data_IF_453389593321
#
_entry.id   IF_453389593321
#
_cell.length_a   1.000
_cell.length_b   1.000
_cell.length_c   1.000
_cell.angle_alpha   90.00
_cell.angle_beta   90.00
_cell.angle_gamma   90.00
#
_symmetry.space_group_name_H-M   'P 1'
#
loop_
_entity.id
_entity.type
_entity.pdbx_description
1 polymer ?
#
# COMPACT_ATOMS: atom_id res chain seq x y z
N UNK A 1 38.90 15.03 -63.88
CA UNK A 1 40.35 15.42 -63.15
C UNK A 1 39.43 14.23 -61.72
N UNK A 2 40.10 13.60 -61.02
CA UNK A 2 41.33 13.01 -60.80
C UNK A 2 41.25 11.37 -61.11
N UNK A 3 42.04 10.43 -60.87
CA UNK A 3 42.06 8.98 -61.01
C UNK A 3 42.16 8.56 -59.34
N UNK A 4 41.87 7.17 -58.84
CA UNK A 4 42.75 6.28 -58.92
C UNK A 4 41.92 4.99 -58.42
N UNK A 5 42.13 4.03 -59.20
CA UNK A 5 41.88 2.29 -58.85
C UNK A 5 43.17 2.20 -58.03
N UNK A 6 42.73 1.31 -56.57
CA UNK A 6 43.99 0.16 -56.51
C UNK A 6 43.67 -0.86 -55.32
N UNK A 7 43.57 -2.13 -55.98
CA UNK A 7 43.35 -3.26 -55.56
C UNK A 7 44.48 -3.60 -53.93
N UNK A 8 43.90 -4.95 -53.21
CA UNK A 8 44.99 -5.18 -52.42
C UNK A 8 44.56 -6.27 -51.75
N UNK A 9 44.66 -7.54 -51.90
CA UNK A 9 44.43 -8.53 -50.73
C UNK A 9 43.76 -8.62 -49.26
N UNK A 10 42.95 -9.97 -49.80
CA UNK A 10 42.83 -10.99 -48.31
C UNK A 10 44.43 -11.06 -47.64
N UNK A 11 44.21 -10.63 -46.11
CA UNK A 11 45.21 -11.26 -45.59
C UNK A 11 44.69 -12.36 -44.54
N UNK A 12 45.28 -13.40 -44.59
CA UNK A 12 44.68 -14.48 -43.22
C UNK A 12 45.25 -14.29 -42.31
N UNK A 13 45.28 -13.42 -40.98
CA UNK A 13 46.42 -13.84 -39.44
C UNK A 13 45.74 -14.95 -38.89
N UNK A 14 46.19 -16.06 -38.75
CA UNK A 14 46.58 -17.22 -38.11
C UNK A 14 46.85 -16.44 -36.77
N UNK A 15 46.18 -15.72 -35.78
CA UNK A 15 46.95 -15.73 -34.52
C UNK A 15 46.63 -16.86 -33.97
N UNK A 16 48.00 -17.37 -33.54
CA UNK A 16 48.16 -17.98 -32.43
C UNK A 16 48.25 -17.74 -31.25
N UNK A 17 47.52 -17.60 -30.59
CA UNK A 17 47.55 -17.73 -28.54
C UNK A 17 47.42 -18.03 -28.09
N UNK A 18 48.27 -18.71 -27.77
CA UNK A 18 48.28 -19.67 -26.52
C UNK A 18 47.08 -19.15 -25.47
N UNK A 19 46.75 -19.72 -25.45
CA UNK A 19 45.65 -20.14 -23.46
C UNK A 19 46.97 -20.14 -22.62
N UNK A 20 47.70 -19.51 -22.12
CA UNK A 20 48.10 -19.65 -20.69
C UNK A 20 47.25 -20.80 -19.91
N UNK A 21 47.65 -21.67 -19.60
CA UNK A 21 46.89 -22.69 -18.36
C UNK A 21 47.62 -21.29 -17.09
N UNK A 22 46.96 -20.53 -16.48
CA UNK A 22 47.17 -20.21 -15.31
C UNK A 22 45.90 -20.89 -14.64
N UNK A 23 47.10 -22.34 -13.97
CA UNK A 23 47.07 -22.97 -12.92
C UNK A 23 46.63 -22.57 -11.70
N UNK A 24 46.20 -21.27 -11.29
CA UNK A 24 46.29 -20.65 -10.29
C UNK A 24 46.02 -21.27 -8.88
N UNK A 25 46.53 -22.48 -8.46
CA UNK A 25 46.48 -23.06 -6.93
C UNK A 25 46.40 -22.48 -5.76
N UNK A 26 45.46 -21.59 -6.12
CA UNK A 26 44.98 -20.82 -4.67
C UNK A 26 43.82 -22.03 -4.13
N UNK A 27 44.04 -22.38 -3.18
CA UNK A 27 43.67 -23.78 -2.61
C UNK A 27 42.20 -23.23 -2.26
N UNK A 28 41.37 -23.87 -2.52
CA UNK A 28 39.78 -23.06 -1.83
C UNK A 28 39.82 -23.12 -0.38
N UNK A 29 39.11 -22.24 0.30
CA UNK A 29 38.88 -21.55 1.41
C UNK A 29 37.46 -22.31 1.96
N UNK A 30 37.58 -22.79 1.98
CA UNK A 30 36.22 -23.97 2.58
C UNK A 30 35.59 -23.50 3.95
N UNK A 31 34.77 -23.28 4.45
CA UNK A 31 33.94 -22.95 5.74
C UNK A 31 33.44 -24.39 6.14
N UNK A 32 33.57 -24.32 7.59
CA UNK A 32 32.68 -25.15 8.34
C UNK A 32 31.58 -25.54 8.36
N UNK A 33 31.02 -26.77 8.15
CA UNK A 33 29.48 -26.75 8.04
C UNK A 33 29.24 -26.04 9.55
N UNK A 34 27.68 -25.64 9.32
CA UNK A 34 26.63 -25.43 9.98
C UNK A 34 26.26 -26.69 10.87
N UNK A 35 25.46 -26.69 11.92
CA UNK A 35 24.47 -28.09 12.01
C UNK A 35 23.82 -27.41 12.80
N UNK A 36 22.47 -28.73 13.29
CA UNK A 36 21.28 -28.15 13.59
C UNK A 36 19.91 -27.61 12.53
N UNK A 37 20.59 -27.46 11.63
CA UNK A 37 19.38 -26.82 11.00
C UNK A 37 17.95 -27.49 10.70
N UNK A 38 17.06 -26.44 11.20
CA UNK A 38 15.97 -26.78 11.77
C UNK A 38 14.52 -26.30 10.84
N UNK A 39 13.27 -26.53 10.84
CA UNK A 39 12.57 -25.61 9.25
C UNK A 39 11.28 -25.43 10.65
N UNK A 40 10.67 -24.31 11.58
CA UNK A 40 9.73 -24.38 11.89
C UNK A 40 8.19 -23.75 11.16
N UNK A 41 7.48 -24.28 10.70
CA UNK A 41 6.12 -23.94 10.11
C UNK A 41 6.10 -22.83 11.10
N UNK A 42 5.38 -21.62 10.49
CA UNK A 42 4.73 -20.51 11.06
C UNK A 42 3.54 -19.93 9.85
N UNK A 43 2.84 -19.39 10.32
CA UNK A 43 1.42 -18.80 9.34
C UNK A 43 2.45 -18.14 8.27
N UNK A 44 1.81 -18.55 7.39
CA UNK A 44 2.63 -17.33 5.77
C UNK A 44 4.26 -17.47 5.96
N UNK A 45 4.83 -18.17 6.32
CA UNK A 45 5.69 -18.46 6.68
C UNK A 45 6.91 -19.99 7.07
N UNK A 46 7.80 -19.80 7.10
CA UNK A 46 8.95 -20.74 8.51
C UNK A 46 9.93 -19.91 8.63
N UNK A 47 10.23 -20.46 9.64
CA UNK A 47 11.71 -19.87 10.77
C UNK A 47 12.48 -21.18 10.60
N UNK A 48 13.70 -20.82 9.84
CA UNK A 48 14.84 -21.80 9.47
C UNK A 48 15.80 -21.30 11.20
N UNK A 49 16.04 -22.22 11.80
CA UNK A 49 17.15 -22.17 12.61
C UNK A 49 18.46 -23.45 12.55
N UNK A 50 19.78 -22.80 13.45
CA UNK A 50 21.18 -23.31 12.44
C UNK A 50 21.89 -22.98 13.53
N UNK A 51 22.99 -24.16 13.90
CA UNK A 51 24.19 -23.61 14.78
C UNK A 51 25.41 -23.20 13.90
N UNK A 52 25.69 -21.90 14.33
CA UNK A 52 26.81 -21.28 13.82
C UNK A 52 28.31 -21.76 14.08
N UNK A 53 28.84 -22.31 13.26
CA UNK A 53 30.43 -22.76 13.20
C UNK A 53 31.36 -21.44 13.81
N UNK A 54 32.27 -21.97 14.95
CA UNK A 54 33.28 -21.05 15.19
C UNK A 54 34.37 -21.25 14.38
N UNK A 55 34.78 -20.64 13.20
CA UNK A 55 35.26 -20.83 12.22
C UNK A 55 34.96 -19.46 11.77
N UNK A 56 36.62 -19.00 11.14
CA UNK A 56 36.73 -17.12 10.57
C UNK A 56 37.00 -17.30 9.52
N UNK A 57 37.02 -18.61 8.89
CA UNK A 57 36.66 -18.51 7.06
C UNK A 57 34.83 -18.44 6.82
N UNK A 58 34.09 -18.79 7.50
CA UNK A 58 32.55 -18.32 7.38
C UNK A 58 32.66 -16.80 7.30
N UNK A 59 31.98 -16.49 6.47
CA UNK A 59 31.51 -15.54 5.66
C UNK A 59 30.15 -14.67 5.97
N UNK A 60 29.25 -15.78 5.66
CA UNK A 60 27.80 -15.54 5.04
C UNK A 60 27.16 -17.65 5.39
N UNK A 61 25.97 -17.52 5.90
CA UNK A 61 25.09 -18.91 5.17
C UNK A 61 24.09 -18.21 4.36
N UNK A 62 24.32 -18.82 2.97
CA UNK A 62 23.59 -18.95 2.03
C UNK A 62 21.80 -19.66 1.99
N UNK A 63 20.64 -19.23 2.28
CA UNK A 63 19.82 -20.20 2.15
C UNK A 63 18.93 -20.17 0.94
N UNK A 64 18.84 -21.10 0.24
CA UNK A 64 18.49 -21.21 -1.32
C UNK A 64 17.10 -22.06 -0.93
N UNK A 65 15.66 -22.07 -2.03
CA UNK A 65 14.82 -22.72 -2.15
C UNK A 65 14.14 -22.32 -3.72
N UNK A 66 13.16 -23.50 -4.40
CA UNK A 66 12.68 -23.40 -5.32
C UNK A 66 10.99 -23.41 -4.91
N UNK A 67 10.34 -22.02 -5.11
CA UNK A 67 8.70 -22.49 -4.83
C UNK A 67 8.01 -23.53 -5.48
N UNK A 68 7.73 -24.14 -4.84
CA UNK A 68 6.81 -25.52 -4.94
C UNK A 68 6.02 -25.21 -6.20
N UNK A 69 4.96 -23.89 -6.14
CA UNK A 69 4.23 -23.65 -7.52
C UNK A 69 4.36 -22.86 -8.43
N UNK A 70 5.22 -22.37 -7.93
CA UNK A 70 5.69 -20.89 -9.50
C UNK A 70 6.90 -21.38 -9.81
N UNK A 71 8.44 -22.53 -8.98
CA UNK A 71 9.29 -22.63 -9.67
C UNK A 71 10.00 -21.72 -9.86
N UNK A 72 10.01 -20.79 -9.09
CA UNK A 72 10.60 -19.50 -8.67
C UNK A 72 12.17 -19.69 -7.83
N UNK A 73 13.03 -19.61 -8.06
CA UNK A 73 14.66 -20.18 -7.47
C UNK A 73 14.26 -18.52 -6.17
N UNK A 74 14.74 -18.89 -4.75
CA UNK A 74 15.07 -17.52 -4.12
C UNK A 74 16.54 -17.67 -3.60
N UNK A 75 17.20 -16.80 -3.21
CA UNK A 75 18.29 -17.16 -2.35
C UNK A 75 18.75 -16.11 -1.73
N UNK A 76 18.76 -16.29 -0.29
CA UNK A 76 18.71 -15.60 0.54
C UNK A 76 19.82 -15.80 1.40
N UNK A 77 20.76 -14.61 1.98
CA UNK A 77 22.48 -14.68 2.82
C UNK A 77 21.87 -14.11 4.11
N UNK A 78 22.32 -15.02 5.31
CA UNK A 78 22.31 -14.70 6.34
C UNK A 78 24.09 -14.25 7.20
N UNK A 79 24.51 -13.33 7.60
CA UNK A 79 25.67 -12.77 8.07
C UNK A 79 25.32 -13.75 9.10
N UNK A 80 27.22 -13.90 8.99
CA UNK A 80 28.03 -14.84 10.14
C UNK A 80 27.54 -14.77 11.51
N UNK A 81 26.63 -13.45 11.68
CA UNK A 81 26.33 -13.31 13.14
C UNK A 81 24.88 -13.60 13.49
N UNK A 82 23.97 -14.48 12.50
CA UNK A 82 23.13 -14.64 12.31
C UNK A 82 22.78 -16.46 12.41
N UNK A 83 22.20 -16.96 13.44
CA UNK A 83 21.85 -18.43 13.42
C UNK A 83 20.34 -18.62 13.08
N UNK A 84 19.12 -17.52 12.72
CA UNK A 84 18.28 -17.89 12.13
C UNK A 84 17.85 -17.21 11.09
N UNK A 85 16.83 -17.24 10.10
CA UNK A 85 16.21 -16.76 9.03
C UNK A 85 14.77 -17.25 8.91
N UNK A 86 13.70 -16.32 9.30
CA UNK A 86 12.10 -15.85 8.40
C UNK A 86 11.93 -16.29 7.26
N UNK A 87 11.12 -16.97 6.59
CA UNK A 87 11.19 -17.12 4.86
C UNK A 87 9.94 -16.74 4.93
N UNK A 88 9.23 -15.74 4.91
CA UNK A 88 7.74 -15.34 4.55
C UNK A 88 7.21 -14.98 3.10
N UNK A 89 5.59 -15.18 3.19
CA UNK A 89 5.29 -14.89 1.81
C UNK A 89 5.12 -16.72 1.09
N UNK A 90 4.95 -17.58 2.10
CA UNK A 90 4.46 -19.20 2.26
C UNK A 90 3.66 -19.45 1.65
N UNK A 91 2.54 -19.75 1.38
CA UNK A 91 1.01 -20.68 1.58
C UNK A 91 1.28 -22.07 1.78
N UNK A 92 0.27 -22.38 2.88
CA UNK A 92 0.28 -24.22 2.82
C UNK A 92 -0.28 -24.35 2.01
N UNK A 93 -1.65 -24.02 0.97
CA UNK A 93 -1.74 -24.47 -0.52
C UNK A 93 -0.85 -24.98 -1.27
N UNK A 94 0.71 -24.09 -1.25
CA UNK A 94 1.72 -24.67 -2.01
C UNK A 94 2.10 -25.65 -1.97
N UNK A 95 1.94 -25.92 -0.40
CA UNK A 95 2.78 -27.60 -0.25
C UNK A 95 4.30 -27.43 0.78
N UNK A 96 4.92 -28.13 0.58
CA UNK A 96 6.31 -28.73 0.94
C UNK A 96 7.68 -27.45 0.42
N UNK A 97 8.18 -27.13 1.02
CA UNK A 97 9.27 -26.35 0.64
C UNK A 97 10.29 -26.93 1.10
N UNK A 98 11.63 -27.19 0.23
CA UNK A 98 12.58 -27.93 0.52
C UNK A 98 13.49 -26.91 0.08
N UNK A 99 14.62 -26.65 1.79
CA UNK A 99 15.62 -25.80 2.12
C UNK A 99 16.74 -26.20 2.04
N UNK A 100 17.78 -25.27 1.34
CA UNK A 100 19.17 -25.63 1.52
C UNK A 100 19.90 -24.83 2.40
N UNK A 101 20.66 -24.99 3.15
CA UNK A 101 21.75 -23.95 4.04
C UNK A 101 23.09 -24.45 3.77
N UNK A 102 23.74 -23.53 3.17
CA UNK A 102 25.22 -23.46 2.64
C UNK A 102 26.07 -22.33 3.60
N UNK A 103 27.15 -22.44 3.97
CA UNK A 103 27.93 -21.76 4.69
C UNK A 103 28.93 -21.37 3.18
N UNK A 104 29.53 -20.42 3.26
CA UNK A 104 30.34 -19.46 2.38
C UNK A 104 31.19 -19.02 3.10
N UNK A 105 32.57 -18.82 2.14
CA UNK A 105 34.04 -18.04 2.52
C UNK A 105 33.86 -17.05 1.91
N UNK A 106 34.81 -15.56 2.15
CA UNK A 106 34.97 -14.10 1.74
C UNK A 106 35.41 -14.43 0.23
N UNK A 107 35.86 -15.58 -0.12
CA UNK A 107 36.45 -15.80 -1.26
C UNK A 107 35.32 -16.74 -2.18
N UNK A 108 34.04 -16.94 -1.54
CA UNK A 108 33.02 -17.64 -2.56
C UNK A 108 33.11 -18.63 -2.26
N UNK A 109 34.01 -19.91 -2.16
CA UNK A 109 34.17 -21.19 -1.48
C UNK A 109 32.84 -21.47 -0.52
N UNK A 110 32.02 -22.31 -1.40
CA UNK A 110 30.90 -22.89 -0.55
C UNK A 110 31.49 -24.69 0.14
N UNK A 111 30.67 -24.27 1.53
CA UNK A 111 31.21 -25.37 2.61
C UNK A 111 30.13 -26.50 2.27
N UNK A 112 29.72 -27.20 3.41
CA UNK A 112 28.50 -28.52 3.31
C UNK A 112 27.38 -27.42 2.85
N UNK A 113 26.54 -28.23 2.31
CA UNK A 113 25.00 -28.12 2.11
C UNK A 113 24.33 -29.04 2.89
N UNK A 114 23.70 -28.03 3.79
CA UNK A 114 22.38 -29.28 4.44
C UNK A 114 20.90 -28.76 3.78
N UNK A 115 20.06 -29.64 4.15
CA UNK A 115 18.73 -29.42 3.71
C UNK A 115 18.20 -29.68 4.93
N UNK A 116 16.44 -29.10 4.47
CA UNK A 116 15.43 -29.36 5.75
C UNK A 116 14.28 -28.85 4.99
N UNK A 117 13.02 -29.64 5.34
CA UNK A 117 11.69 -29.59 4.45
C UNK A 117 10.67 -29.06 5.56
N UNK A 118 10.17 -28.04 5.25
CA UNK A 118 8.79 -27.63 6.02
C UNK A 118 8.07 -27.10 4.82
N UNK A 119 6.84 -27.13 5.55
CA UNK A 119 5.32 -26.19 4.48
C UNK A 119 4.99 -25.30 5.45
N UNK A 120 4.91 -24.32 5.20
CA UNK A 120 4.10 -22.99 5.97
C UNK A 120 2.79 -23.68 6.71
N UNK A 121 2.36 -22.91 7.81
CA UNK A 121 1.04 -23.14 7.93
C UNK A 121 -0.04 -22.03 7.13
N UNK A 122 -1.47 -22.48 7.38
CA UNK A 122 -2.67 -21.53 6.33
C UNK A 122 -2.47 -20.27 6.78
N UNK A 123 -2.60 -19.02 5.93
CA UNK A 123 -2.87 -17.87 5.94
C UNK A 123 -4.23 -18.18 6.55
N UNK A 124 -4.84 -16.83 7.66
CA UNK A 124 -6.00 -16.02 7.97
C UNK A 124 -6.47 -15.69 6.04
N UNK A 125 -7.88 -15.80 5.90
CA UNK A 125 -8.48 -14.87 5.03
C UNK A 125 -7.73 -12.94 6.00
N UNK A 126 -8.11 -12.81 4.59
CA UNK A 126 -7.59 -11.23 4.63
C UNK A 126 -8.63 -10.10 4.13
N UNK A 127 -9.07 -9.19 4.98
CA UNK A 127 -10.65 -8.29 4.58
C UNK A 127 -9.65 -7.27 4.16
N UNK A 128 -9.88 -6.89 3.21
CA UNK A 128 -9.53 -5.25 1.73
C UNK A 128 -10.76 -4.89 1.36
N UNK A 129 -10.14 -3.33 2.21
CA UNK A 129 -11.30 -2.43 1.91
C UNK A 129 -11.15 -1.97 0.64
N UNK A 130 -12.04 -1.97 -0.39
CA UNK A 130 -11.85 -0.79 -1.49
C UNK A 130 -13.03 0.33 -1.84
N UNK A 131 -12.33 1.06 -2.04
CA UNK A 131 -12.91 2.32 -2.23
C UNK A 131 -13.15 2.42 -3.75
N UNK A 132 -14.69 2.92 -4.11
CA UNK A 132 -14.80 3.79 -5.59
C UNK A 132 -15.71 4.57 -5.16
N UNK A 133 -14.64 5.83 -6.17
CA UNK A 133 -15.53 6.96 -6.13
C UNK A 133 -17.07 7.13 -7.00
N UNK A 134 -17.79 7.84 -5.77
CA UNK A 134 -18.78 8.68 -6.18
C UNK A 134 -18.64 9.66 -7.40
N UNK A 135 -19.04 9.63 -8.56
CA UNK A 135 -19.17 10.59 -9.54
C UNK A 135 -20.44 11.62 -8.50
N UNK A 136 -20.18 12.99 -8.33
CA UNK A 136 -21.12 14.06 -7.73
C UNK A 136 -21.10 15.01 -8.86
N UNK A 137 -22.04 16.05 -9.14
CA UNK A 137 -22.25 17.22 -9.93
C UNK A 137 -22.32 17.87 -8.62
N UNK A 138 -23.03 19.38 -9.57
CA UNK A 138 -23.83 20.46 -8.67
C UNK A 138 -24.66 20.32 -8.19
N UNK A 139 -25.65 19.34 -8.66
CA UNK A 139 -27.22 19.35 -8.60
C UNK A 139 -27.35 18.05 -7.15
N UNK A 140 -25.92 17.48 -7.17
CA UNK A 140 -25.55 16.30 -5.48
C UNK A 140 -25.55 17.58 -4.51
N UNK A 141 -25.44 18.45 -4.65
CA UNK A 141 -25.15 19.60 -3.68
C UNK A 141 -25.65 20.56 -3.28
N UNK A 142 -26.13 20.80 -1.88
CA UNK A 142 -26.47 21.89 -1.10
C UNK A 142 -26.37 22.25 -0.11
N UNK A 143 -25.82 24.01 -0.20
CA UNK A 143 -25.08 24.47 0.81
C UNK A 143 -26.51 25.49 1.76
N UNK A 144 -26.26 25.06 2.82
CA UNK A 144 -27.26 26.08 4.08
C UNK A 144 -26.90 27.72 3.49
N UNK A 145 -25.47 28.21 3.43
CA UNK A 145 -25.02 29.15 3.76
C UNK A 145 -24.09 29.29 2.67
N UNK A 146 -24.12 29.57 1.58
CA UNK A 146 -23.55 29.96 0.29
C UNK A 146 -22.94 31.69 0.57
N UNK A 147 -21.53 31.97 0.32
CA UNK A 147 -20.94 32.94 0.12
C UNK A 147 -21.94 33.75 -0.94
N UNK A 148 -22.05 35.01 -1.36
CA UNK A 148 -22.57 35.78 -2.27
C UNK A 148 -21.81 36.31 -2.80
N UNK A 149 -20.53 36.60 -2.26
CA UNK A 149 -19.54 37.58 -2.89
C UNK A 149 -18.46 36.55 -3.64
N UNK A 150 -17.59 35.58 -2.66
CA UNK A 150 -16.30 35.41 -2.80
C UNK A 150 -16.78 33.61 -2.46
N UNK A 151 -16.03 32.88 -3.71
CA UNK A 151 -16.22 31.41 -3.60
C UNK A 151 -17.74 31.01 -3.57
N UNK A 152 -18.89 31.68 -4.53
CA UNK A 152 -20.04 31.36 -4.65
C UNK A 152 -20.54 30.13 -5.20
N UNK A 153 -19.80 29.12 -6.59
CA UNK A 153 -20.15 28.25 -7.49
C UNK A 153 -19.89 27.04 -6.49
N UNK A 154 -20.88 26.73 -5.99
CA UNK A 154 -20.68 25.20 -5.16
C UNK A 154 -20.38 23.96 -6.16
N UNK A 155 -20.38 24.53 -7.31
CA UNK A 155 -20.34 23.29 -8.84
C UNK A 155 -18.59 23.34 -8.58
N UNK A 156 -17.86 24.07 -8.12
CA UNK A 156 -16.24 24.20 -7.57
C UNK A 156 -16.08 23.17 -6.81
N UNK A 157 -16.35 22.48 -6.14
CA UNK A 157 -16.24 21.33 -5.08
C UNK A 157 -16.25 20.37 -5.94
N UNK A 158 -16.97 20.16 -7.28
CA UNK A 158 -16.52 18.55 -7.76
C UNK A 158 -16.09 18.95 -9.52
N UNK A 159 -15.27 20.14 -9.76
CA UNK A 159 -15.30 20.44 -10.90
C UNK A 159 -13.42 19.65 -11.34
N UNK A 160 -13.30 18.82 -10.15
CA UNK A 160 -11.65 18.60 -10.55
C UNK A 160 -10.63 19.71 -10.38
N UNK A 161 -11.09 20.76 -10.26
CA UNK A 161 -9.87 21.47 -10.10
C UNK A 161 -9.68 22.50 -8.90
N UNK A 162 -8.60 21.88 -8.01
CA UNK A 162 -8.40 22.20 -6.52
C UNK A 162 -7.57 23.80 -6.18
N UNK A 163 -7.55 24.32 -7.26
CA UNK A 163 -7.35 25.57 -7.52
C UNK A 163 -8.54 26.87 -7.27
N UNK A 164 -9.69 26.46 -7.98
CA UNK A 164 -10.96 27.26 -7.17
C UNK A 164 -11.15 26.82 -6.04
N UNK A 165 -11.81 27.55 -5.63
CA UNK A 165 -12.77 27.16 -3.97
C UNK A 165 -14.40 27.22 -3.89
N UNK A 166 -15.08 26.96 -3.52
CA UNK A 166 -16.48 27.48 -3.02
C UNK A 166 -16.02 27.82 -1.21
N UNK A 167 -16.78 28.82 -0.90
CA UNK A 167 -16.95 29.45 0.50
C UNK A 167 -18.10 29.49 1.24
N UNK A 168 -18.06 29.33 2.42
CA UNK A 168 -19.85 29.67 2.60
C UNK A 168 -19.93 30.81 3.57
N UNK A 169 -20.87 31.67 3.84
CA UNK A 169 -21.01 33.40 3.88
C UNK A 169 -19.79 33.50 5.11
N UNK A 170 -18.67 33.95 5.07
CA UNK A 170 -17.95 34.72 5.61
C UNK A 170 -18.43 36.31 6.04
N UNK A 171 -18.75 36.89 5.47
CA UNK A 171 -19.70 38.21 5.47
C UNK A 171 -20.90 38.34 6.37
N UNK A 172 -21.85 37.48 6.51
CA UNK A 172 -22.51 37.30 7.12
C UNK A 172 -22.83 35.87 8.41
N UNK A 173 -21.79 35.86 8.52
CA UNK A 173 -22.10 33.78 8.91
C UNK A 173 -22.77 33.58 9.58
N UNK A 174 -23.32 34.35 10.70
CA UNK A 174 -23.95 33.99 12.11
C UNK A 174 -23.73 33.48 13.09
N UNK A 175 -24.28 32.22 13.83
CA UNK A 175 -23.94 31.39 14.60
C UNK A 175 -24.17 30.10 14.61
N UNK A 176 -24.90 29.84 13.52
CA UNK A 176 -24.92 28.36 13.40
C UNK A 176 -23.97 27.37 12.16
N UNK A 177 -23.75 26.26 12.76
CA UNK A 177 -22.44 26.00 12.08
C UNK A 177 -23.15 25.67 10.44
N UNK A 178 -22.08 26.07 9.70
CA UNK A 178 -22.62 25.86 7.95
C UNK A 178 -22.12 24.36 7.31
N UNK A 179 -22.96 23.63 6.54
CA UNK A 179 -23.07 22.42 6.21
C UNK A 179 -22.71 22.22 4.66
N UNK A 180 -22.54 21.49 4.17
CA UNK A 180 -22.91 20.64 2.95
C UNK A 180 -23.69 19.14 3.03
N UNK A 181 -24.78 19.57 2.29
CA UNK A 181 -25.87 18.24 1.96
C UNK A 181 -25.58 17.72 0.94
N UNK A 182 -24.86 16.17 1.09
CA UNK A 182 -24.95 15.78 -0.34
C UNK A 182 -25.59 14.54 -0.92
N UNK A 183 -26.43 14.72 -1.58
CA UNK A 183 -27.78 14.08 -2.49
C UNK A 183 -26.60 12.81 -3.50
N UNK A 184 -26.75 11.34 -2.93
CA UNK A 184 -26.08 10.14 -3.11
C UNK A 184 -26.53 10.10 -4.72
N UNK A 185 -25.85 9.21 -5.39
CA UNK A 185 -27.03 8.92 -6.79
C UNK A 185 -27.75 7.18 -6.61
N UNK A 186 -26.99 6.83 -5.62
CA UNK A 186 -27.95 5.49 -4.99
C UNK A 186 -27.50 5.39 -3.39
N UNK A 187 -28.03 4.91 -2.99
CA UNK A 187 -27.68 4.88 -1.08
C UNK A 187 -26.67 4.09 -0.48
N UNK A 188 -26.25 4.72 0.09
CA UNK A 188 -24.47 4.30 0.86
C UNK A 188 -24.94 3.70 1.89
N UNK A 189 -24.00 2.61 2.26
CA UNK A 189 -23.51 2.07 3.85
C UNK A 189 -22.65 2.36 4.28
N UNK A 190 -21.43 2.10 3.81
CA UNK A 190 -20.11 2.49 4.13
C UNK A 190 -19.64 3.45 3.30
N UNK A 191 -18.68 4.88 3.81
CA UNK A 191 -18.29 5.31 2.52
C UNK A 191 -17.02 6.51 3.40
N UNK A 192 -16.66 6.98 2.61
CA UNK A 192 -15.55 7.91 2.76
C UNK A 192 -15.59 9.51 2.37
N UNK A 193 -15.37 10.46 2.88
CA UNK A 193 -15.61 11.72 2.40
C UNK A 193 -14.10 12.57 2.27
N UNK A 194 -13.88 12.71 1.59
CA UNK A 194 -12.17 13.10 1.24
C UNK A 194 -12.33 15.33 0.75
N UNK A 195 -12.07 15.83 1.62
CA UNK A 195 -11.70 17.30 1.09
C UNK A 195 -10.61 18.00 1.20
N UNK A 196 -10.44 18.78 0.42
CA UNK A 196 -8.75 19.90 -0.14
C UNK A 196 -9.69 21.06 0.21
N UNK A 197 -8.53 21.35 1.05
CA UNK A 197 -8.78 23.21 1.44
C UNK A 197 -8.53 24.02 0.55
N UNK A 198 -9.02 25.20 0.78
CA UNK A 198 -8.23 26.03 0.08
C UNK A 198 -7.10 26.44 0.32
N UNK A 199 -6.35 26.95 -0.69
CA UNK A 199 -4.78 27.18 -0.69
C UNK A 199 -4.76 28.72 0.35
N UNK A 200 -3.44 28.82 0.80
CA UNK A 200 -3.32 29.88 1.69
C UNK A 200 -3.61 30.37 3.04
N UNK A 201 -3.22 31.78 3.49
CA UNK A 201 -3.73 32.34 4.93
C UNK A 201 -5.53 32.58 4.98
N UNK A 202 -5.81 32.00 4.23
CA UNK A 202 -7.80 32.06 4.17
C UNK A 202 -7.96 31.10 4.16
N UNK A 203 -8.02 30.07 3.97
CA UNK A 203 -8.57 28.91 4.24
C UNK A 203 -8.69 28.58 5.58
N UNK A 204 -10.05 28.81 5.58
CA UNK A 204 -10.96 28.57 7.04
C UNK A 204 -11.37 26.90 6.67
N UNK A 205 -10.57 26.02 7.26
CA UNK A 205 -10.28 24.80 7.53
C UNK A 205 -11.94 24.13 8.86
N UNK A 206 -12.56 23.23 8.41
CA UNK A 206 -13.17 22.03 9.66
C UNK A 206 -12.15 21.90 10.37
N UNK A 207 -12.80 21.74 11.81
CA UNK A 207 -12.12 21.25 12.73
C UNK A 207 -12.55 20.11 13.26
N UNK A 208 -13.80 20.72 13.97
CA UNK A 208 -14.58 19.72 14.46
C UNK A 208 -15.89 19.25 13.27
N UNK A 209 -15.96 18.46 12.64
CA UNK A 209 -17.48 17.91 11.57
C UNK A 209 -18.28 16.69 12.68
N UNK A 210 -19.03 17.14 12.10
CA UNK A 210 -20.14 16.29 12.32
C UNK A 210 -20.72 15.62 11.10
N UNK A 211 -20.72 14.31 10.83
CA UNK A 211 -21.48 13.66 9.57
C UNK A 211 -22.65 13.27 10.03
N UNK A 212 -23.78 13.78 9.37
CA UNK A 212 -25.21 13.00 9.61
C UNK A 212 -25.42 12.32 8.52
N UNK A 213 -26.37 11.26 8.37
CA UNK A 213 -27.44 10.42 7.33
C UNK A 213 -28.58 10.72 7.50
N UNK A 214 -29.43 10.41 6.30
CA UNK A 214 -30.53 10.45 5.93
C UNK A 214 -30.72 9.88 4.65
N UNK A 215 -32.48 9.62 4.73
CA UNK A 215 -32.73 8.72 3.68
C UNK A 215 -34.13 9.05 3.53
N UNK A 216 -34.32 10.84 3.77
CA UNK A 216 -35.53 11.61 3.64
C UNK A 216 -35.41 12.80 3.24
N UNK A 217 -34.01 13.60 3.44
CA UNK A 217 -33.61 14.84 3.82
C UNK A 217 -33.74 16.01 4.87
N UNK A 218 -34.91 15.05 5.69
CA UNK A 218 -35.42 16.50 6.77
C UNK A 218 -34.59 15.35 7.81
N UNK A 219 -35.11 14.16 8.46
CA UNK A 219 -34.66 13.49 9.66
C UNK A 219 -33.10 13.25 9.23
N UNK A 220 -32.48 13.63 9.92
CA UNK A 220 -31.14 13.69 9.99
C UNK A 220 -30.92 12.83 11.48
N UNK A 221 -29.86 11.86 11.32
CA UNK A 221 -28.86 10.97 12.40
C UNK A 221 -27.48 11.43 12.24
N UNK A 222 -26.77 11.63 13.46
CA UNK A 222 -25.36 11.67 13.40
C UNK A 222 -24.61 10.58 12.89
N UNK A 223 -23.47 10.28 12.10
CA UNK A 223 -23.27 9.34 12.01
C UNK A 223 -21.50 9.21 13.13
N UNK A 224 -20.90 10.24 12.56
CA UNK A 224 -19.71 10.53 13.06
C UNK A 224 -19.29 11.63 13.86
N UNK A 225 -18.29 11.56 14.70
CA UNK A 225 -18.15 13.31 15.28
C UNK A 225 -16.52 13.13 14.55
N UNK A 226 -15.67 14.25 13.93
CA UNK A 226 -14.31 13.68 13.55
C UNK A 226 -14.18 14.79 14.03
N UNK A 227 -12.59 15.12 14.33
CA UNK A 227 -11.50 16.12 14.20
C UNK A 227 -10.55 16.12 13.18
N UNK A 228 -9.78 17.17 12.97
CA UNK A 228 -8.93 17.39 12.01
C UNK A 228 -8.25 18.45 12.36
N UNK A 229 -6.56 18.41 11.76
CA UNK A 229 -5.73 19.70 12.19
C UNK A 229 -6.54 20.87 11.51
N UNK A 230 -6.91 20.58 10.32
CA UNK A 230 -7.98 22.18 9.87
C UNK A 230 -6.34 23.18 9.29
N UNK A 231 -5.79 22.60 8.28
CA UNK A 231 -4.75 23.05 7.52
C UNK A 231 -5.30 23.82 6.49
N UNK A 232 -5.04 24.85 6.20
CA UNK A 232 -4.86 25.70 4.42
C UNK A 232 -4.09 24.83 3.42
N UNK A 233 -4.56 24.60 2.47
CA UNK A 233 -4.12 23.92 1.46
C UNK A 233 -3.59 22.33 1.42
N UNK A 234 -3.85 21.69 2.89
CA UNK A 234 -3.58 20.57 2.80
C UNK A 234 -5.19 20.16 2.19
N UNK A 235 -5.42 18.26 2.51
CA UNK A 235 -6.60 17.50 2.21
C UNK A 235 -6.74 16.58 3.52
N UNK A 236 -7.70 16.12 3.53
CA UNK A 236 -8.32 15.06 4.23
C UNK A 236 -9.23 14.37 3.75
N UNK A 237 -9.28 12.98 4.67
CA UNK A 237 -10.08 11.88 4.20
C UNK A 237 -10.39 11.39 5.33
N UNK A 238 -11.60 10.98 5.64
CA UNK A 238 -11.98 10.83 6.89
C UNK A 238 -12.32 9.29 6.91
N UNK A 239 -11.95 8.47 7.92
CA UNK A 239 -11.82 6.85 8.52
C UNK A 239 -13.28 6.43 7.82
N UNK A 240 -13.23 5.20 7.65
CA UNK A 240 -14.70 4.69 7.26
C UNK A 240 -16.15 4.89 8.10
N UNK A 241 -16.90 5.83 7.74
CA UNK A 241 -17.81 6.02 8.25
C UNK A 241 -19.23 5.08 7.59
N UNK A 242 -20.46 5.20 8.34
CA UNK A 242 -21.39 4.30 8.12
C UNK A 242 -21.37 2.67 8.91
N UNK A 243 -21.90 2.21 8.37
CA UNK A 243 -22.20 0.39 9.01
C UNK A 243 -23.05 0.12 8.28
N UNK A 244 -23.11 -1.35 7.74
CA UNK A 244 -23.37 -2.03 6.97
C UNK A 244 -24.88 -2.46 7.45
N UNK A 245 -25.69 -3.01 6.21
CA UNK A 245 -27.12 -3.00 6.72
C UNK A 245 -27.84 -1.65 6.71
N UNK A 246 -26.96 -0.58 6.97
CA UNK A 246 -27.92 0.94 7.52
C UNK A 246 -27.52 1.82 6.15
N UNK A 247 -27.88 1.89 5.28
CA UNK A 247 -27.94 2.56 3.88
C UNK A 247 -28.78 4.17 4.13
N UNK A 248 -28.05 5.10 3.46
CA UNK A 248 -28.08 6.17 3.63
C UNK A 248 -28.30 6.90 2.41
N UNK A 249 -29.26 7.86 1.83
CA UNK A 249 -29.47 8.62 0.50
C UNK A 249 -28.85 10.01 0.35
N UNK A 250 -28.88 10.69 1.44
CA UNK A 250 -28.39 11.66 1.76
C UNK A 250 -26.87 11.71 2.98
N UNK A 251 -25.96 12.59 2.62
CA UNK A 251 -25.30 12.79 3.68
C UNK A 251 -24.94 14.52 3.94
N UNK A 252 -24.89 15.23 5.58
CA UNK A 252 -24.37 16.34 5.85
C UNK A 252 -23.27 15.98 5.93
N UNK A 253 -22.37 16.91 5.66
CA UNK A 253 -21.02 17.20 6.03
C UNK A 253 -20.66 18.74 6.86
N UNK A 254 -21.45 18.77 8.05
CA UNK A 254 -21.60 19.98 9.12
C UNK A 254 -20.31 20.06 9.83
N UNK A 255 -19.50 21.72 9.55
CA UNK A 255 -18.22 21.89 10.14
C UNK A 255 -18.93 22.74 11.75
N UNK A 256 -18.72 21.70 12.77
CA UNK A 256 -19.46 22.16 13.83
C UNK A 256 -18.20 23.81 14.76
N UNK A 257 -16.59 23.24 13.99
CA UNK A 257 -15.86 24.42 14.70
C UNK A 257 -14.95 24.23 13.42
N UNK A 258 -14.37 25.48 12.99
CA UNK A 258 -13.31 25.97 11.81
C UNK A 258 -12.21 26.33 12.10
N UNK A 259 -10.92 26.02 11.90
CA UNK A 259 -9.94 27.50 12.34
C UNK A 259 -10.00 28.41 12.61
N UNK A 260 -9.61 28.66 13.72
CA UNK A 260 -10.14 30.15 13.95
C UNK A 260 -11.08 30.53 14.91
N UNK A 261 -11.85 29.04 15.39
CA UNK A 261 -13.01 29.56 15.95
C UNK A 261 -14.06 30.40 15.08
N UNK A 262 -14.10 29.72 14.13
CA UNK A 262 -15.35 30.27 13.26
C UNK A 262 -16.37 29.16 12.79
N UNK A 263 -17.66 29.42 12.51
CA UNK A 263 -18.88 28.58 11.68
C UNK A 263 -18.90 28.41 10.15
N UNK A 264 -17.96 28.99 9.46
CA UNK A 264 -17.60 29.46 7.90
C UNK A 264 -16.79 28.61 7.91
N UNK A 265 -16.59 27.86 6.57
CA UNK A 265 -15.52 27.04 6.20
C UNK A 265 -14.99 27.54 4.53
N UNK A 266 -13.88 27.19 3.65
CA UNK A 266 -13.63 27.17 2.16
C UNK A 266 -13.42 25.82 1.68
N UNK A 267 -13.68 25.03 0.45
CA UNK A 267 -13.08 24.15 0.55
C UNK A 267 -12.87 24.08 -1.04
N UNK A 268 -11.72 23.34 -1.66
CA UNK A 268 -11.36 23.43 -3.18
C UNK A 268 -12.30 22.42 -3.78
N UNK A 269 -11.97 21.21 -3.14
CA UNK A 269 -12.76 20.00 -4.27
C UNK A 269 -13.89 19.03 -2.42
N UNK A 270 -14.38 18.45 -3.05
CA UNK A 270 -14.70 17.30 -2.13
C UNK A 270 -15.43 16.09 -2.40
N UNK A 271 -15.19 14.88 -2.45
CA UNK A 271 -15.31 13.69 -2.99
C UNK A 271 -15.61 12.88 -1.97
N UNK A 272 -16.49 11.76 -2.58
CA UNK A 272 -16.99 11.05 -2.09
C UNK A 272 -16.91 9.57 -2.80
N UNK A 273 -17.07 8.45 -1.41
CA UNK A 273 -16.16 7.47 -2.13
C UNK A 273 -17.28 6.31 -1.21
N UNK A 274 -17.72 5.20 -2.09
CA UNK A 274 -18.39 3.91 -1.42
C UNK A 274 -17.52 3.10 -0.53
N UNK A 275 -17.41 2.56 0.30
CA UNK A 275 -16.66 1.44 0.62
C UNK A 275 -16.80 -0.12 0.68
N UNK A 276 -16.57 -0.82 0.25
CA UNK A 276 -17.13 -2.10 0.40
C UNK A 276 -15.70 -3.25 0.92
N UNK A 277 -16.09 -4.16 1.33
CA UNK A 277 -15.08 -5.29 1.94
C UNK A 277 -15.03 -6.10 0.78
N UNK A 278 -13.70 -6.83 0.63
CA UNK A 278 -13.43 -7.69 -0.10
C UNK A 278 -12.86 -8.89 0.56
N UNK A 279 -13.50 -10.09 0.88
CA UNK A 279 -12.22 -11.14 2.13
C UNK A 279 -11.52 -12.12 0.61
N UNK A 280 -9.92 -11.83 0.99
CA UNK A 280 -8.97 -12.80 0.00
C UNK A 280 -8.59 -13.29 1.13
N UNK A 281 -9.31 -14.87 0.31
CA UNK A 281 -8.29 -15.76 0.90
C UNK A 281 -7.24 -16.12 0.54
N UNK A 282 -6.00 -15.89 0.69
CA UNK A 282 -4.56 -16.24 -0.40
C UNK A 282 -4.89 -17.80 -0.42
N UNK A 283 -5.06 -18.67 0.86
CA UNK A 283 -5.25 -20.31 0.87
C UNK A 283 -6.21 -21.00 -0.21
N UNK A 284 -6.98 -20.34 -0.87
CA UNK A 284 -8.13 -20.85 -1.07
C UNK A 284 -8.91 -21.63 -0.46
N UNK A 285 -8.69 -21.61 0.52
CA UNK A 285 -9.41 -23.01 1.42
C UNK A 285 -10.84 -22.29 2.17
N UNK A 286 -11.27 -21.34 1.69
CA UNK A 286 -12.58 -20.54 2.01
C UNK A 286 -13.77 -21.66 1.66
N UNK A 287 -14.05 -22.19 3.20
CA UNK A 287 -15.63 -22.83 2.74
C UNK A 287 -16.65 -21.95 4.18
N UNK A 288 -17.09 -20.83 3.68
CA UNK A 288 -18.13 -20.29 4.41
C UNK A 288 -19.01 -21.95 5.11
N UNK A 289 -19.83 -22.09 6.38
CA UNK A 289 -20.41 -23.40 6.43
C UNK A 289 -21.44 -22.78 5.94
N UNK A 290 -22.40 -23.34 5.35
CA UNK A 290 -23.77 -22.78 4.81
C UNK A 290 -24.48 -22.31 6.07
N UNK A 291 -24.59 -20.86 6.26
CA UNK A 291 -25.83 -20.68 7.58
C UNK A 291 -27.27 -21.31 7.31
N UNK A 292 -27.43 -22.77 7.83
CA UNK A 292 -28.71 -23.61 7.91
C UNK A 292 -29.84 -21.80 8.00
#
# INVERSE_FOLDING_TARGET
MKKKYFFMACLATIFMVSACNDDDDNAAVLPSAISNLTATPLEGGVLLEWEVPVDSNLFYVQIDYTHPVTGKRVNKNASVFCDTMLIEGMLAKDGEYTFHATPVSSTQDVGERLEVRASALPVQPVVKEITDKVLLGKDNLLCNKPDPDEGKYIEYLVDGNYTNFFHTDWHDAGTVPHYIDITLPSPVEQFKIQTYYRGGKYGQCPVEITVLGSNDGEQWNKIAEIEDEGKGGASYTTPTLGTEGQPYSYIRYRADETSGNAVYFALAELEFYTVRTEIYDPEGIYRPEDKE
#
